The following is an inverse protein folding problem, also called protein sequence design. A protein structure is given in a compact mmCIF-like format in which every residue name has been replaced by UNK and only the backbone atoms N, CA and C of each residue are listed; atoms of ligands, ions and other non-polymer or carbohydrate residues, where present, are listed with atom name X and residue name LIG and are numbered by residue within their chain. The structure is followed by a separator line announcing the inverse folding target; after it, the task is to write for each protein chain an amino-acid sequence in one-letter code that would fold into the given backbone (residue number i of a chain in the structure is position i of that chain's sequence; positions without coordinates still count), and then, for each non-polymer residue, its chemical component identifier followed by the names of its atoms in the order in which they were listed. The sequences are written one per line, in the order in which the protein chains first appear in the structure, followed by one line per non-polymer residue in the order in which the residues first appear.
data_IF_591784930094
#
_entry.id   IF_591784930094
#
_cell.length_a   1.000
_cell.length_b   1.000
_cell.length_c   1.000
_cell.angle_alpha   90.00
_cell.angle_beta   90.00
_cell.angle_gamma   90.00
#
_symmetry.space_group_name_H-M   'P 1'
#
loop_
_entity.id
_entity.type
_entity.pdbx_description
1 polymer ?
#
# COMPACT_ATOMS: atom_id res chain seq x y z
N UNK A 1 -41.70 16.84 3.88
CA UNK A 1 -40.76 16.47 2.89
C UNK A 1 -39.42 16.47 3.13
N UNK A 2 -38.89 15.13 3.35
CA UNK A 2 -37.73 15.06 3.18
C UNK A 2 -36.73 14.58 2.34
N UNK A 3 -35.87 15.71 2.27
CA UNK A 3 -34.72 16.08 1.30
C UNK A 3 -33.87 14.11 1.32
N UNK A 4 -33.78 13.52 0.40
CA UNK A 4 -32.86 12.72 0.10
C UNK A 4 -31.75 13.57 -0.46
N UNK A 5 -30.59 13.52 0.69
CA UNK A 5 -29.35 13.85 -0.23
C UNK A 5 -28.64 13.17 -0.29
N UNK A 6 -29.28 12.80 -2.24
CA UNK A 6 -28.78 11.87 -2.65
C UNK A 6 -27.18 11.86 -2.94
N UNK A 7 -26.27 10.91 -2.17
CA UNK A 7 -24.82 11.07 -2.30
C UNK A 7 -24.71 11.24 -3.63
N UNK A 8 -23.60 11.76 -4.22
CA UNK A 8 -23.02 11.89 -5.64
C UNK A 8 -22.22 10.82 -5.85
N UNK A 9 -22.04 9.71 -7.17
CA UNK A 9 -21.58 8.67 -7.06
C UNK A 9 -19.93 9.18 -6.69
N UNK A 10 -19.73 10.65 -7.11
CA UNK A 10 -18.33 11.01 -7.40
C UNK A 10 -17.63 11.52 -5.73
N UNK A 11 -18.93 11.69 -4.70
CA UNK A 11 -18.26 11.88 -2.85
C UNK A 11 -18.30 10.56 -2.81
N UNK A 12 -18.61 9.64 -3.16
CA UNK A 12 -18.92 8.28 -2.23
C UNK A 12 -17.46 7.26 -3.20
N UNK A 13 -17.38 7.56 -4.29
CA UNK A 13 -15.84 7.55 -5.25
C UNK A 13 -14.51 8.04 -4.25
N UNK A 14 -14.62 9.08 -4.02
CA UNK A 14 -13.74 9.91 -3.15
C UNK A 14 -13.22 9.89 -1.47
N UNK A 15 -14.65 8.88 -0.86
CA UNK A 15 -14.39 8.54 0.31
C UNK A 15 -14.07 7.23 -0.03
N UNK A 16 -14.12 6.33 -0.61
CA UNK A 16 -13.51 4.99 -1.24
C UNK A 16 -12.15 4.71 -1.27
N UNK A 17 -11.63 6.15 -2.21
CA UNK A 17 -9.96 6.17 -1.77
C UNK A 17 -9.66 6.94 -0.99
N UNK A 18 -9.76 7.66 -0.36
CA UNK A 18 -8.98 8.17 1.16
C UNK A 18 -9.21 6.91 2.36
N UNK A 19 -10.29 6.03 2.19
CA UNK A 19 -10.54 4.96 3.17
C UNK A 19 -9.59 3.88 2.79
N UNK A 20 -9.09 3.49 1.48
CA UNK A 20 -8.07 3.00 0.63
C UNK A 20 -6.55 3.28 1.37
N UNK A 21 -6.41 4.52 1.03
CA UNK A 21 -5.11 4.72 1.48
C UNK A 21 -4.73 5.32 3.01
N UNK A 22 -6.31 5.75 3.84
CA UNK A 22 -5.80 5.29 4.94
C UNK A 22 -5.31 3.54 5.81
N UNK A 23 -6.26 2.91 4.77
CA UNK A 23 -5.81 1.86 5.30
C UNK A 23 -4.65 1.09 4.75
N UNK A 24 -3.84 1.38 3.79
CA UNK A 24 -2.43 0.85 3.41
C UNK A 24 -1.44 1.68 4.18
N UNK A 25 -1.73 3.41 4.64
CA UNK A 25 -1.02 3.68 5.68
C UNK A 25 -0.86 2.83 7.08
N UNK A 26 -2.32 2.79 7.23
CA UNK A 26 -2.52 1.80 8.83
C UNK A 26 -1.47 0.40 9.10
N UNK A 27 -2.02 -0.14 7.64
CA UNK A 27 -1.11 -1.53 7.88
C UNK A 27 0.48 -1.38 7.52
N UNK A 28 0.94 -0.33 6.90
CA UNK A 28 2.37 -0.20 6.81
C UNK A 28 3.20 0.28 8.29
N UNK A 29 1.97 1.51 8.91
CA UNK A 29 2.53 1.16 10.23
C UNK A 29 2.56 0.19 11.14
N UNK A 30 1.62 -1.06 11.38
CA UNK A 30 1.49 -1.85 11.70
C UNK A 30 2.79 -2.78 11.75
N UNK A 31 3.31 -3.06 10.14
CA UNK A 31 4.64 -3.48 9.65
C UNK A 31 5.55 -2.93 10.52
N UNK A 32 5.41 -1.52 10.49
CA UNK A 32 6.77 -0.70 10.50
C UNK A 32 7.19 -1.20 12.56
N UNK A 33 5.55 -1.51 12.88
CA UNK A 33 5.61 -1.15 14.49
C UNK A 33 6.55 -2.97 15.28
N UNK A 34 5.83 -3.53 14.17
CA UNK A 34 6.23 -5.40 14.15
C UNK A 34 8.03 -5.77 14.09
N UNK A 35 8.36 -4.81 13.07
CA UNK A 35 9.88 -5.04 12.94
C UNK A 35 10.43 -4.61 13.67
N UNK A 36 10.17 -3.36 14.94
CA UNK A 36 11.06 -2.59 15.77
C UNK A 36 10.68 -3.57 17.20
N UNK A 37 9.47 -3.93 17.14
CA UNK A 37 9.63 -4.60 18.63
C UNK A 37 10.57 -5.74 18.97
N UNK A 38 10.07 -5.30 20.91
CA UNK A 38 11.13 -6.42 21.46
C UNK A 38 11.21 -7.61 20.68
N UNK A 39 12.28 -8.23 20.55
CA UNK A 39 12.19 -10.04 20.35
C UNK A 39 12.78 -10.75 21.14
N UNK A 40 12.09 -10.42 22.19
CA UNK A 40 13.03 -11.46 23.59
C UNK A 40 11.99 -12.65 23.46
N UNK A 41 10.81 -12.77 23.12
CA UNK A 41 9.84 -14.21 21.98
C UNK A 41 10.03 -14.13 21.42
N UNK A 42 10.94 -14.82 20.75
CA UNK A 42 11.30 -14.48 19.26
C UNK A 42 10.15 -14.97 18.22
N UNK A 43 9.41 -16.25 18.85
CA UNK A 43 8.31 -16.83 18.49
C UNK A 43 7.38 -15.63 18.10
N UNK A 44 6.86 -15.40 19.02
CA UNK A 44 5.39 -14.14 19.38
C UNK A 44 6.16 -13.27 18.75
N UNK A 45 7.56 -12.53 18.58
CA UNK A 45 7.26 -11.40 17.36
C UNK A 45 7.43 -11.40 16.08
N UNK A 46 7.93 -12.98 15.75
CA UNK A 46 7.37 -13.48 14.70
C UNK A 46 6.08 -13.68 14.06
N UNK A 47 5.38 -14.09 15.22
CA UNK A 47 4.22 -14.22 14.96
C UNK A 47 3.03 -12.58 14.83
N UNK A 48 3.56 -11.85 15.47
CA UNK A 48 3.19 -10.38 15.34
C UNK A 48 3.24 -9.50 13.92
N UNK A 49 4.73 -10.25 13.72
CA UNK A 49 5.06 -9.63 11.91
C UNK A 49 4.67 -10.57 11.28
N UNK A 50 3.92 -11.83 11.29
CA UNK A 50 3.00 -12.65 9.73
C UNK A 50 1.70 -12.04 9.83
N UNK A 51 1.47 -11.31 11.35
CA UNK A 51 0.46 -10.85 10.94
C UNK A 51 -0.27 -9.80 10.22
N UNK A 52 0.69 -8.54 10.75
CA UNK A 52 1.52 -7.30 10.09
C UNK A 52 1.60 -7.32 8.54
N UNK A 53 2.50 -8.24 8.16
CA UNK A 53 2.44 -8.70 6.68
C UNK A 53 1.14 -9.36 6.09
N UNK A 54 0.44 -10.48 6.47
CA UNK A 54 -1.13 -10.53 6.43
C UNK A 54 -1.66 -9.66 6.08
N UNK A 55 -2.18 -8.82 6.83
CA UNK A 55 -3.02 -7.73 6.81
C UNK A 55 -2.36 -6.84 5.30
N UNK A 56 -0.99 -6.71 5.54
CA UNK A 56 -0.27 -5.38 4.62
C UNK A 56 -0.42 -6.42 3.22
N UNK A 57 -0.56 -7.34 3.00
CA UNK A 57 -0.71 -8.10 2.01
C UNK A 57 -2.11 -8.20 1.14
N UNK A 58 -3.22 -8.37 1.85
CA UNK A 58 -4.39 -8.06 1.65
C UNK A 58 -5.09 -6.44 1.55
N UNK A 59 -4.41 -5.35 2.28
CA UNK A 59 -4.69 -3.92 1.67
C UNK A 59 -4.14 -3.70 0.49
N UNK A 60 -2.77 -4.17 0.52
CA UNK A 60 -2.07 -4.16 -1.17
C UNK A 60 -2.87 -4.81 -2.43
N UNK A 61 -3.45 -5.97 -2.13
CA UNK A 61 -4.41 -5.69 -2.94
C UNK A 61 -5.99 -5.23 -3.79
N UNK A 62 -6.05 -5.05 -2.43
CA UNK A 62 -6.99 -3.77 -2.85
C UNK A 62 -7.07 -2.80 -3.36
N UNK A 63 -5.78 -2.51 -2.91
CA UNK A 63 -5.32 -1.07 -3.13
C UNK A 63 -4.91 -0.89 -4.78
N UNK A 64 -4.39 -2.20 -5.13
CA UNK A 64 -4.02 -2.19 -6.52
C UNK A 64 -5.14 -2.79 -7.49
N UNK A 65 -6.35 -3.46 -6.85
CA UNK A 65 -7.76 -3.17 -7.76
C UNK A 65 -8.53 -2.30 -7.90
N UNK A 66 -7.97 -0.92 -6.66
CA UNK A 66 -8.99 0.16 -6.93
C UNK A 66 -8.23 1.04 -7.44
N UNK A 67 -6.86 0.95 -7.95
CA UNK A 67 -6.00 1.92 -8.26
C UNK A 67 -5.86 1.78 -10.11
N UNK A 68 -6.30 0.35 -10.06
CA UNK A 68 -5.59 -0.17 -11.24
C UNK A 68 -6.63 -0.77 -12.10
N UNK A 69 -8.21 -0.86 -11.53
CA UNK A 69 -9.34 -1.69 -12.48
C UNK A 69 -9.94 -0.37 -13.37
N UNK A 70 -11.00 -0.41 -14.43
CA UNK A 70 -11.34 -0.18 -15.46
C UNK A 70 -11.88 1.61 -14.46
N UNK A 71 -11.79 2.64 -14.78
CA UNK A 71 -12.00 3.16 -14.07
C UNK A 71 -11.60 3.95 -12.84
N UNK A 72 -10.30 3.11 -12.61
CA UNK A 72 -9.75 3.52 -11.45
C UNK A 72 -8.77 4.45 -11.22
N UNK A 73 -8.31 5.28 -10.53
CA UNK A 73 -7.52 6.45 -10.02
C UNK A 73 -5.95 6.76 -10.91
N UNK A 74 -5.71 5.60 -11.71
CA UNK A 74 -4.52 5.37 -12.43
C UNK A 74 -4.98 6.18 -14.08
N UNK A 75 -6.16 4.94 -14.52
CA UNK A 75 -6.46 5.86 -15.35
C UNK A 75 -7.41 7.11 -15.54
N UNK A 76 -7.60 7.42 -14.16
CA UNK A 76 -8.29 8.97 -14.24
C UNK A 76 -7.22 9.39 -14.20
N UNK A 77 -6.09 9.66 -13.40
CA UNK A 77 -4.83 10.40 -13.57
C UNK A 77 -4.64 10.45 -14.76
N UNK A 78 -4.23 9.33 -15.55
CA UNK A 78 -4.04 9.34 -16.95
C UNK A 78 -4.67 10.69 -17.85
N UNK A 79 -5.96 10.31 -18.36
CA UNK A 79 -7.28 11.23 -18.55
C UNK A 79 -6.74 12.84 -18.34
N UNK A 80 -6.52 12.60 -16.94
CA UNK A 80 -6.65 14.00 -16.73
C UNK A 80 -5.14 14.52 -17.08
N UNK A 81 -3.97 13.88 -17.01
CA UNK A 81 -2.91 14.40 -17.08
C UNK A 81 -2.12 13.21 -18.29
N UNK A 82 -2.34 13.16 -19.43
CA UNK A 82 -1.59 12.35 -20.45
C UNK A 82 0.18 12.18 -20.17
N UNK A 83 1.06 13.32 -19.86
CA UNK A 83 2.00 13.80 -19.85
C UNK A 83 2.77 12.65 -18.56
N UNK A 84 1.88 12.22 -17.86
CA UNK A 84 2.27 11.15 -16.86
C UNK A 84 2.08 9.82 -17.21
N UNK A 85 1.44 9.41 -17.98
CA UNK A 85 1.42 7.63 -18.69
C UNK A 85 2.58 6.99 -18.28
N UNK A 86 4.19 7.39 -18.72
CA UNK A 86 5.00 6.73 -18.48
C UNK A 86 5.33 6.16 -17.19
N UNK A 87 5.27 7.56 -15.87
CA UNK A 87 4.90 7.11 -14.51
C UNK A 87 4.23 6.43 -13.99
N UNK A 88 2.72 6.58 -14.42
CA UNK A 88 1.50 5.64 -13.81
C UNK A 88 1.91 4.23 -14.93
N UNK A 89 2.37 3.86 -15.37
CA UNK A 89 3.00 2.27 -15.81
C UNK A 89 4.02 1.88 -15.19
N UNK A 90 5.19 3.09 -15.05
CA UNK A 90 5.77 2.48 -13.47
C UNK A 90 4.97 1.91 -12.57
N UNK A 91 3.80 2.85 -11.99
CA UNK A 91 3.43 2.58 -11.11
C UNK A 91 2.84 1.35 -10.63
N UNK A 92 2.13 1.04 -11.69
CA UNK A 92 1.78 -0.61 -12.02
C UNK A 92 2.84 -1.53 -12.02
N UNK A 93 4.00 -1.21 -13.03
CA UNK A 93 4.70 -2.55 -12.81
C UNK A 93 4.84 -2.62 -11.26
N UNK A 94 5.18 -1.98 -10.57
CA UNK A 94 5.71 -2.20 -9.06
C UNK A 94 4.54 -2.91 -8.01
N UNK A 95 3.30 -2.44 -8.46
CA UNK A 95 2.50 -3.08 -7.86
C UNK A 95 2.67 -4.79 -7.36
N UNK A 96 2.47 -5.52 -8.43
CA UNK A 96 2.89 -7.26 -8.26
C UNK A 96 4.04 -7.31 -7.70
N UNK A 97 5.04 -6.89 -7.69
CA UNK A 97 6.61 -7.34 -7.27
C UNK A 97 6.51 -6.60 -5.52
N UNK A 98 5.42 -6.11 -5.38
CA UNK A 98 5.19 -5.53 -3.86
C UNK A 98 4.55 -6.90 -2.89
N UNK A 99 3.37 -6.62 -3.67
CA UNK A 99 2.94 -8.03 -3.41
C UNK A 99 3.46 -9.44 -2.65
N UNK A 100 4.53 -9.70 -3.98
CA UNK A 100 4.81 -11.00 -4.09
C UNK A 100 6.08 -11.16 -3.12
N UNK A 101 6.99 -9.81 -2.92
CA UNK A 101 7.98 -9.26 -1.74
C UNK A 101 7.00 -10.19 -0.41
N UNK A 102 5.99 -9.16 -0.38
CA UNK A 102 5.20 -9.42 0.96
C UNK A 102 4.60 -10.90 1.09
N UNK A 103 4.09 -11.34 0.68
CA UNK A 103 3.82 -12.91 0.64
C UNK A 103 5.12 -13.69 0.86
N UNK A 104 6.03 -13.53 -0.18
CA UNK A 104 7.19 -14.49 -0.16
C UNK A 104 7.92 -14.35 1.69
N UNK A 105 8.04 -13.06 2.04
CA UNK A 105 8.14 -12.70 3.56
C UNK A 105 7.22 -13.20 4.53
N UNK A 106 6.26 -13.08 4.32
CA UNK A 106 4.74 -13.99 5.12
C UNK A 106 5.21 -15.40 5.41
N UNK A 107 5.40 -15.95 4.42
CA UNK A 107 5.39 -17.62 4.12
C UNK A 107 6.50 -17.84 4.97
N UNK A 108 7.73 -17.16 4.79
CA UNK A 108 9.09 -17.67 5.41
C UNK A 108 8.84 -17.52 6.52
N UNK A 109 8.33 -16.13 7.19
CA UNK A 109 8.09 -16.21 8.82
C UNK A 109 6.99 -17.03 8.77
N UNK A 110 6.27 -17.65 8.66
CA UNK A 110 5.16 -18.64 8.79
C UNK A 110 5.83 -19.83 9.03
N UNK A 111 6.66 -20.53 8.09
CA UNK A 111 7.95 -21.58 7.77
C UNK A 111 8.81 -21.74 9.00
N UNK A 112 9.40 -20.71 9.47
CA UNK A 112 10.33 -20.44 10.91
C UNK A 112 9.26 -20.68 11.87
N UNK A 113 7.88 -20.40 12.07
CA UNK A 113 7.16 -20.19 13.46
C UNK A 113 6.85 -21.53 13.34
N UNK A 114 6.58 -22.09 12.13
CA UNK A 114 6.20 -23.62 12.60
C UNK A 114 7.20 -24.85 12.73
N UNK A 115 8.51 -23.82 11.91
CA UNK A 115 9.76 -25.11 12.39
C UNK A 115 10.13 -24.67 13.69
N UNK A 116 9.59 -23.88 14.77
CA UNK A 116 9.87 -23.36 16.11
C UNK A 116 11.33 -22.93 16.04
N UNK A 117 12.04 -22.39 14.76
CA UNK A 117 13.43 -21.69 15.22
C UNK A 117 13.27 -20.40 14.63
N UNK A 118 13.39 -19.18 14.62
CA UNK A 118 13.72 -18.30 14.01
C UNK A 118 14.46 -16.98 14.29
N UNK A 119 15.00 -16.45 12.86
CA UNK A 119 16.20 -15.74 12.81
C UNK A 119 15.76 -14.83 12.36
N UNK A 120 15.27 -14.38 13.66
CA UNK A 120 15.45 -12.79 13.89
C UNK A 120 16.04 -11.56 13.21
N UNK A 121 17.05 -11.16 13.37
CA UNK A 121 17.75 -10.48 12.35
C UNK A 121 17.63 -10.75 11.05
N UNK A 122 17.49 -12.12 10.86
CA UNK A 122 16.87 -12.53 8.65
C UNK A 122 16.03 -11.60 8.55
N UNK A 123 14.93 -12.14 9.47
CA UNK A 123 13.83 -11.49 9.14
C UNK A 123 13.54 -9.86 9.10
N UNK A 124 14.09 -9.58 9.88
CA UNK A 124 14.22 -7.89 9.99
C UNK A 124 15.02 -7.43 8.73
N UNK A 125 15.62 -7.56 8.60
CA UNK A 125 16.86 -7.58 7.65
C UNK A 125 15.87 -7.57 6.18
N UNK A 126 15.19 -8.64 5.70
CA UNK A 126 14.33 -8.86 4.74
C UNK A 126 13.06 -7.31 4.76
N UNK A 127 12.50 -7.73 5.85
CA UNK A 127 11.38 -6.85 6.40
C UNK A 127 11.54 -5.19 5.91
N UNK A 128 12.69 -5.00 6.48
CA UNK A 128 13.83 -3.15 6.43
C UNK A 128 13.64 -2.92 4.75
N UNK A 129 14.13 -3.96 4.31
CA UNK A 129 14.47 -3.88 2.62
C UNK A 129 13.13 -3.16 1.95
N UNK A 130 11.54 -4.42 2.19
CA UNK A 130 10.72 -4.50 1.73
C UNK A 130 10.06 -2.93 2.14
N UNK A 131 10.04 -2.25 3.44
CA UNK A 131 9.59 -1.03 4.37
C UNK A 131 10.11 0.04 3.41
N UNK A 132 11.50 0.07 3.21
CA UNK A 132 12.33 0.91 2.22
C UNK A 132 11.60 0.87 0.84
N UNK A 133 11.21 -0.23 0.25
CA UNK A 133 10.80 -0.25 -1.31
C UNK A 133 9.07 0.05 -1.28
N UNK A 134 8.41 0.23 0.20
CA UNK A 134 6.77 0.46 0.06
C UNK A 134 7.22 2.35 -0.01
N UNK A 135 8.08 2.79 1.02
CA UNK A 135 8.17 4.26 1.31
C UNK A 135 8.40 4.33 -0.30
N UNK A 136 9.55 4.50 -1.05
CA UNK A 136 10.12 4.88 -2.32
C UNK A 136 8.68 4.69 -3.09
N UNK A 137 7.97 3.75 -3.55
CA UNK A 137 6.89 3.76 -3.88
C UNK A 137 5.39 4.80 -3.59
N UNK A 138 5.09 4.68 -2.21
CA UNK A 138 4.50 5.84 -1.26
C UNK A 138 4.67 7.48 -2.04
N UNK A 139 6.14 7.73 -1.96
CA UNK A 139 6.16 8.98 -2.47
C UNK A 139 6.07 9.16 -3.50
N UNK A 140 6.41 8.49 -4.53
CA UNK A 140 6.30 8.48 -6.19
C UNK A 140 4.73 8.75 -6.24
N UNK A 141 3.88 7.87 -5.50
CA UNK A 141 2.70 7.98 -5.44
C UNK A 141 1.87 9.07 -4.92
N UNK A 142 2.51 10.01 -3.82
CA UNK A 142 1.84 10.98 -3.13
C UNK A 142 2.36 12.16 -4.60
N UNK A 143 3.49 12.09 -5.28
CA UNK A 143 4.36 13.28 -6.16
C UNK A 143 3.23 12.77 -7.37
N UNK A 144 3.07 11.61 -8.19
CA UNK A 144 1.56 11.43 -9.00
C UNK A 144 0.42 12.44 -8.71
N UNK A 145 0.18 11.74 -7.48
CA UNK A 145 -1.73 12.52 -7.07
C UNK A 145 -1.18 14.06 -6.85
N UNK A 146 -0.28 14.47 -6.43
CA UNK A 146 -0.28 15.80 -6.89
C UNK A 146 -0.10 16.47 -8.06
N UNK A 147 0.62 16.14 -8.79
CA UNK A 147 0.22 16.46 -10.35
C UNK A 147 -0.73 16.38 -11.07
N UNK A 148 -0.96 15.51 -10.84
CA UNK A 148 -2.07 14.96 -11.41
C UNK A 148 -3.71 16.11 -11.39
N UNK A 149 -3.52 15.74 -9.71
CA UNK A 149 -5.00 16.76 -9.19
C UNK A 149 -4.79 18.22 -8.84
N UNK A 150 -3.72 18.32 -8.06
CA UNK A 150 -3.12 19.79 -7.41
C UNK A 150 -2.83 21.02 -8.21
N UNK A 151 -1.78 20.64 -9.25
CA UNK A 151 -1.31 21.24 -10.39
C UNK A 151 -1.80 21.83 -11.27
N UNK A 152 -3.25 21.34 -11.98
CA UNK A 152 -4.55 21.91 -12.47
C UNK A 152 -5.32 22.97 -12.09
N UNK A 153 -5.08 23.54 -10.94
CA UNK A 153 -5.65 23.90 -9.96
C UNK A 153 -4.67 25.58 -10.30
N UNK A 154 -3.46 25.39 -10.73
CA UNK A 154 -2.22 26.30 -10.74
C UNK A 154 -2.45 26.98 -12.22
N UNK A 155 -3.11 26.93 -12.98
CA UNK A 155 -2.65 27.84 -14.71
C UNK A 155 -3.60 28.53 -15.25
N UNK A 156 -3.26 29.70 -14.78
CA UNK A 156 -3.50 30.70 -15.54
C UNK A 156 -2.81 32.11 -15.13
N UNK A 157 -1.28 32.47 -15.68
CA UNK A 157 -0.68 33.38 -16.10
C UNK A 157 0.04 33.08 -17.61
#
# INVERSE_FOLDING_TARGET
MVTESREHPADAEGGERLRGHAALHHARERMDAAIVASAEDALGWAGNLHDALDELADVLRRHREASERPGGSLEEMEKMEPRLSARIERSRAEHQPLIDRTETLRETVARQVEGGRVEVNHLRGIAGRLESDFRDHIARGIELTYEAFERDMGGEG
#
